data_IF_370432678947
#
_entry.id   IF_370432678947
#
_cell.length_a   1.000
_cell.length_b   1.000
_cell.length_c   1.000
_cell.angle_alpha   90.00
_cell.angle_beta   90.00
_cell.angle_gamma   90.00
#
_symmetry.space_group_name_H-M   'P 1'
#
loop_
_entity.id
_entity.type
_entity.pdbx_description
1 polymer ?
#
# COMPACT_ATOMS: atom_id res chain seq x y z
N UNK A 1 17.54 -7.50 -4.57
CA UNK A 1 17.32 -7.21 -5.58
C UNK A 1 15.88 -6.44 -5.24
N UNK A 2 16.07 -5.34 -6.63
CA UNK A 2 14.94 -4.12 -5.95
C UNK A 2 13.80 -4.83 -7.03
N UNK A 3 12.35 -4.32 -6.47
CA UNK A 3 11.22 -5.13 -6.94
C UNK A 3 10.67 -3.40 -7.25
N UNK A 4 9.71 -3.16 -8.29
CA UNK A 4 8.28 -1.79 -8.19
C UNK A 4 7.28 -2.80 -7.76
N UNK A 5 6.72 -2.06 -7.14
CA UNK A 5 5.30 -2.57 -6.37
C UNK A 5 5.01 -1.44 -7.00
N UNK A 6 3.42 -1.14 -7.35
CA UNK A 6 2.13 -0.59 -7.46
C UNK A 6 0.97 -1.28 -5.83
N UNK A 7 1.15 0.37 -4.84
CA UNK A 7 0.47 -0.06 -4.05
C UNK A 7 -1.36 0.87 -4.14
N UNK A 8 -1.86 0.22 -4.40
CA UNK A 8 -3.90 0.67 -4.81
C UNK A 8 -4.39 0.93 -3.19
N UNK A 9 -5.06 1.83 -2.85
CA UNK A 9 -5.54 2.21 -1.96
C UNK A 9 -7.08 1.93 -2.34
N UNK A 10 -8.14 0.54 -1.77
CA UNK A 10 -9.49 0.69 -2.45
C UNK A 10 -10.24 0.44 -0.68
N UNK A 11 -11.59 1.14 -0.86
CA UNK A 11 -12.54 0.88 0.18
C UNK A 11 -13.30 -0.19 -0.03
N UNK A 12 -14.02 -0.28 1.08
CA UNK A 12 -14.73 -1.72 1.33
C UNK A 12 -15.33 -2.18 0.02
N UNK A 13 -15.70 -1.31 -1.07
CA UNK A 13 -16.61 -1.61 -2.13
C UNK A 13 -15.74 -1.91 -3.43
N UNK A 14 -14.39 -2.13 -2.72
CA UNK A 14 -13.91 -2.38 -4.58
C UNK A 14 -13.11 -1.22 -4.87
N UNK A 15 -13.33 0.01 -4.98
CA UNK A 15 -13.43 1.55 -5.55
C UNK A 15 -11.77 1.70 -5.23
N UNK A 16 -10.87 1.94 -6.17
CA UNK A 16 -9.76 2.52 -6.23
C UNK A 16 -9.72 3.96 -5.70
N UNK A 17 -8.85 4.70 -5.09
CA UNK A 17 -8.94 5.73 -4.42
C UNK A 17 -7.62 5.95 -4.57
N UNK A 18 -6.37 5.50 -4.92
CA UNK A 18 -5.40 5.92 -5.32
C UNK A 18 -4.46 4.96 -5.48
N UNK A 19 -3.33 6.11 -5.87
CA UNK A 19 -2.67 4.38 -6.68
C UNK A 19 -1.02 5.10 -6.48
N UNK A 20 -0.05 4.90 -6.16
CA UNK A 20 1.49 4.59 -6.01
C UNK A 20 2.54 4.08 -6.47
N UNK A 21 3.14 4.09 -7.27
CA UNK A 21 4.45 3.01 -7.67
C UNK A 21 5.19 3.31 -6.56
N UNK A 22 6.02 2.74 -6.68
CA UNK A 22 7.28 2.73 -4.96
C UNK A 22 8.14 1.51 -5.41
N UNK A 23 9.12 1.32 -4.79
CA UNK A 23 10.42 0.62 -5.40
C UNK A 23 11.09 0.30 -3.55
N UNK A 24 11.02 -1.39 -3.59
CA UNK A 24 11.58 -1.86 -2.52
C UNK A 24 12.54 -2.90 -2.97
N UNK A 25 13.39 -3.52 -1.90
CA UNK A 25 13.64 -5.06 -1.81
C UNK A 25 12.98 -5.89 -1.47
N UNK A 26 13.08 -7.32 -2.28
CA UNK A 26 12.96 -8.10 -2.46
C UNK A 26 12.82 -8.72 -0.56
N UNK A 27 13.66 -8.24 -0.09
CA UNK A 27 13.94 -8.80 1.12
C UNK A 27 13.36 -7.87 2.18
N UNK A 28 12.68 -6.60 1.92
CA UNK A 28 11.90 -5.67 3.08
C UNK A 28 10.62 -6.64 3.20
N UNK A 29 10.28 -6.54 4.74
CA UNK A 29 9.38 -7.05 5.29
C UNK A 29 8.03 -6.47 5.37
N UNK A 30 6.82 -6.83 5.47
CA UNK A 30 5.85 -6.54 5.63
C UNK A 30 5.35 -5.67 6.47
N UNK A 31 6.41 -5.56 7.55
CA UNK A 31 6.53 -4.43 8.69
C UNK A 31 6.52 -2.74 8.21
N UNK A 32 7.92 -3.58 7.36
CA UNK A 32 8.80 -2.17 6.85
C UNK A 32 7.83 -1.54 5.77
N UNK A 33 7.26 -2.36 4.61
CA UNK A 33 5.93 -2.14 3.74
C UNK A 33 4.99 -1.37 4.19
N UNK A 34 4.52 -1.78 5.97
CA UNK A 34 3.71 -1.13 6.03
C UNK A 34 3.66 -0.02 6.60
N UNK A 35 4.64 0.35 6.92
CA UNK A 35 5.27 1.88 7.72
C UNK A 35 5.57 2.73 6.54
N UNK A 36 6.04 2.57 5.44
CA UNK A 36 6.29 3.08 4.23
C UNK A 36 4.79 3.40 3.79
N UNK A 37 3.69 2.82 3.55
CA UNK A 37 2.53 3.17 3.38
C UNK A 37 1.82 4.34 4.23
N UNK A 38 1.87 3.48 5.58
CA UNK A 38 1.90 5.28 6.38
C UNK A 38 2.46 6.72 5.66
N UNK A 39 4.04 5.97 5.78
CA UNK A 39 4.47 7.45 5.38
C UNK A 39 4.04 8.04 4.42
N UNK A 40 3.37 7.51 2.87
CA UNK A 40 3.32 7.83 1.48
C UNK A 40 1.93 7.99 1.74
N UNK A 41 1.06 7.23 2.08
CA UNK A 41 -0.81 7.56 2.22
C UNK A 41 -0.96 8.04 3.71
N UNK A 42 -0.27 8.35 4.37
CA UNK A 42 -1.16 8.86 5.82
C UNK A 42 -1.87 7.43 6.43
N UNK A 43 -2.00 6.15 6.33
CA UNK A 43 -2.84 5.16 6.52
C UNK A 43 -2.10 4.47 7.92
N UNK A 44 -2.40 4.64 9.22
CA UNK A 44 -1.81 3.95 10.08
C UNK A 44 -1.98 2.48 9.87
N UNK A 45 -1.00 1.96 10.41
CA UNK A 45 -0.48 0.72 10.31
C UNK A 45 -1.87 -0.81 10.51
N UNK A 46 -2.59 -0.09 11.62
CA UNK A 46 -3.37 -1.27 12.64
C UNK A 46 -4.73 -1.17 11.27
N UNK A 47 -4.72 0.16 10.48
CA UNK A 47 -5.86 0.12 9.87
C UNK A 47 -5.21 -0.31 8.26
N UNK A 48 -4.57 -1.00 7.98
CA UNK A 48 -4.13 -0.88 7.06
C UNK A 48 -4.23 -2.90 6.84
N UNK A 49 -5.33 -3.62 5.76
CA UNK A 49 -5.33 -4.61 5.38
C UNK A 49 -4.76 -4.61 3.72
N UNK A 50 -3.52 -5.90 3.99
CA UNK A 50 -2.67 -5.64 2.49
C UNK A 50 -3.10 -7.16 1.75
N UNK A 51 -3.10 -6.83 0.48
CA UNK A 51 -3.57 -8.29 -0.24
C UNK A 51 -2.57 -8.50 -1.40
N UNK A 52 -2.10 -9.48 -1.43
CA UNK A 52 -1.57 -9.55 -2.80
C UNK A 52 -2.19 -10.44 -3.74
N UNK A 53 -2.20 -10.64 -5.04
CA UNK A 53 -3.36 -11.74 -5.79
C UNK A 53 -4.45 -12.17 -5.07
N UNK A 54 -5.11 -11.84 -4.64
CA UNK A 54 -6.52 -11.44 -3.78
C UNK A 54 -6.54 -11.92 -2.52
N UNK A 55 -4.92 -12.44 -1.82
CA UNK A 55 -4.66 -13.32 -0.51
C UNK A 55 -4.26 -11.98 0.51
N UNK A 56 -4.99 -12.09 1.65
CA UNK A 56 -4.71 -11.37 2.44
C UNK A 56 -3.48 -11.69 3.26
N UNK A 57 -2.46 -11.00 3.41
CA UNK A 57 -1.05 -11.04 4.14
C UNK A 57 -1.02 -10.73 5.21
N UNK A 58 -1.22 -11.81 6.28
CA UNK A 58 -1.43 -11.69 7.61
C UNK A 58 0.08 -12.01 8.41
N UNK A 59 1.18 -12.19 7.71
CA UNK A 59 2.47 -12.34 8.42
C UNK A 59 3.33 -11.54 7.91
N UNK A 60 3.26 -10.37 9.02
CA UNK A 60 4.18 -8.87 9.49
C UNK A 60 5.69 -9.02 9.52
N UNK A 61 6.36 -9.92 9.30
CA UNK A 61 7.71 -10.93 9.77
C UNK A 61 8.38 -11.05 8.67
N UNK A 62 6.83 -11.97 7.43
CA UNK A 62 7.35 -12.27 6.44
C UNK A 62 8.24 -11.52 4.82
N UNK A 63 9.22 -11.41 4.10
CA UNK A 63 9.66 -10.93 3.53
C UNK A 63 9.01 -10.33 2.19
N UNK A 64 8.94 -9.80 1.05
CA UNK A 64 8.11 -9.59 -0.11
C UNK A 64 8.35 -10.79 -1.19
N UNK A 65 9.64 -11.38 -0.69
CA UNK A 65 10.31 -12.58 -1.87
C UNK A 65 9.57 -13.52 -1.23
N UNK A 66 9.37 -13.58 -0.10
CA UNK A 66 8.82 -14.78 1.01
C UNK A 66 7.19 -15.06 0.68
N UNK A 67 6.56 -14.10 0.60
CA UNK A 67 5.38 -13.76 0.25
C UNK A 67 4.79 -13.99 -1.32
N UNK A 68 5.75 -14.84 -2.05
CA UNK A 68 6.14 -14.42 -3.77
C UNK A 68 5.59 -13.16 -4.49
N UNK A 69 5.60 -12.03 -3.81
CA UNK A 69 5.54 -10.77 -4.49
C UNK A 69 6.59 -10.57 -5.59
N UNK A 70 6.90 -10.06 -6.72
CA UNK A 70 7.56 -10.08 -8.14
C UNK A 70 7.88 -8.42 -8.17
N UNK A 71 8.50 -7.95 -9.44
CA UNK A 71 8.83 -7.00 -10.18
C UNK A 71 7.59 -6.46 -10.78
N UNK A 72 6.67 -5.33 -10.77
CA UNK A 72 5.59 -5.24 -11.38
C UNK A 72 4.53 -5.05 -10.66
N UNK A 73 4.48 -6.15 -9.55
CA UNK A 73 3.15 -6.59 -8.53
C UNK A 73 2.18 -5.65 -8.19
N UNK A 74 1.45 -5.57 -7.84
CA UNK A 74 0.28 -4.98 -7.13
C UNK A 74 0.09 -4.84 -5.55
N UNK A 75 -0.02 -4.02 -4.93
CA UNK A 75 -0.74 -4.74 -3.10
C UNK A 75 -1.49 -3.58 -3.31
N UNK A 76 -2.99 -4.46 -3.22
CA UNK A 76 -3.87 -4.04 -2.47
C UNK A 76 -4.11 -3.43 -1.06
N UNK A 77 -4.53 -2.08 -0.71
CA UNK A 77 -4.43 -1.78 0.40
C UNK A 77 -5.94 -1.50 0.69
N UNK A 78 -6.69 -2.08 1.81
CA UNK A 78 -7.79 -2.39 2.51
C UNK A 78 -7.95 -1.57 3.81
N UNK A 79 -9.13 -1.01 3.88
CA UNK A 79 -9.47 0.17 4.91
C UNK A 79 -10.16 -0.59 5.76
N UNK A 80 -9.66 -0.98 7.20
CA UNK A 80 -10.50 -1.85 8.10
C UNK A 80 -11.68 -1.01 8.40
N UNK A 81 -12.61 -1.68 8.47
CA UNK A 81 -14.08 -0.98 8.60
C UNK A 81 -14.20 -0.52 10.66
N UNK A 82 -13.84 0.56 11.33
CA UNK A 82 -13.99 1.21 12.64
C UNK A 82 -13.51 2.39 12.97
N UNK A 83 -12.72 3.21 12.18
CA UNK A 83 -12.65 4.65 11.95
C UNK A 83 -12.76 5.19 10.87
N UNK A 84 -13.66 6.76 11.03
CA UNK A 84 -13.84 7.34 9.44
C UNK A 84 -12.37 7.49 9.41
N UNK A 85 -11.42 6.85 7.95
CA UNK A 85 -10.37 7.39 7.42
C UNK A 85 -10.51 9.06 7.01
N UNK A 86 -9.85 9.73 7.54
CA UNK A 86 -10.35 10.97 6.69
C UNK A 86 -9.52 11.19 5.16
N UNK A 87 -10.06 11.03 4.48
CA UNK A 87 -9.93 10.66 2.96
C UNK A 87 -10.05 12.22 2.54
N UNK A 88 -10.49 12.87 3.07
CA UNK A 88 -9.77 14.02 2.35
C UNK A 88 -8.22 15.12 2.35
N UNK A 89 -7.17 14.09 3.54
CA UNK A 89 -5.85 14.56 3.27
C UNK A 89 -5.16 13.73 2.34
N UNK A 90 -5.49 12.45 1.35
CA UNK A 90 -5.38 11.96 0.74
C UNK A 90 -5.62 12.54 -1.36
N UNK A 91 -6.52 13.38 -0.93
CA UNK A 91 -7.04 14.20 -2.54
C UNK A 91 -5.93 15.41 -2.70
N UNK A 92 -4.75 15.20 -1.49
CA UNK A 92 -3.44 16.34 -1.66
C UNK A 92 -2.51 15.52 -2.70
N UNK A 93 -2.59 14.12 -2.88
CA UNK A 93 -1.58 13.84 -3.34
C UNK A 93 -2.01 13.66 -5.36
N UNK A 94 -2.87 14.12 -5.64
CA UNK A 94 -3.39 14.85 -7.18
C UNK A 94 -3.37 15.93 -6.97
N UNK A 95 -2.04 16.62 -7.73
CA UNK A 95 -1.61 17.95 -8.29
C UNK A 95 -0.22 18.56 -7.43
N UNK A 96 0.86 17.88 -8.28
CA UNK A 96 1.96 19.08 -8.46
C UNK A 96 2.47 18.80 -9.52
N UNK A 97 2.06 18.12 -10.39
CA UNK A 97 2.87 17.94 -11.97
C UNK A 97 2.09 19.24 -12.64
N UNK A 98 2.00 20.18 -12.54
CA UNK A 98 2.20 21.55 -13.56
C UNK A 98 2.90 22.65 -13.45
N UNK A 99 3.73 23.24 -14.08
CA UNK A 99 4.26 24.53 -14.18
C UNK A 99 5.51 25.15 -13.02
N UNK A 100 6.57 24.70 -12.94
CA UNK A 100 7.00 25.90 -13.69
C UNK A 100 8.66 24.96 -14.50
#
# INVERSE_FOLDING_TARGET
MEIGLLLILQDQDGLSHGQKPVTFTDETTIKELSKAINSFMCIHQDYQELYHNGKQIISLNSTLKQIGVKDGDEILIALFPGDPVDLQATKAVDLEIEQN
#
